data_IF_859195861013
#
_entry.id   IF_859195861013
#
_cell.length_a   1.000
_cell.length_b   1.000
_cell.length_c   1.000
_cell.angle_alpha   90.00
_cell.angle_beta   90.00
_cell.angle_gamma   90.00
#
_symmetry.space_group_name_H-M   'P 1'
#
loop_
_entity.id
_entity.type
_entity.pdbx_description
1 polymer ?
#
# COMPACT_ATOMS: atom_id res chain seq x y z
N UNK A 1 -58.42 22.39 51.81
CA UNK A 1 -59.37 21.25 51.59
C UNK A 1 -58.58 19.70 50.54
N UNK A 2 -57.12 19.22 51.30
CA UNK A 2 -56.61 18.54 50.67
C UNK A 2 -56.98 17.37 51.11
N UNK A 3 -57.29 16.63 50.03
CA UNK A 3 -57.80 15.11 49.76
C UNK A 3 -56.82 13.99 50.09
N UNK A 4 -57.15 13.81 51.65
CA UNK A 4 -56.17 12.34 51.98
C UNK A 4 -55.78 11.37 50.67
N UNK A 5 -54.71 11.05 50.20
CA UNK A 5 -54.09 10.13 49.26
C UNK A 5 -54.49 8.76 50.44
N UNK A 6 -54.73 8.05 49.97
CA UNK A 6 -54.85 6.47 50.24
C UNK A 6 -53.91 5.86 50.30
N UNK A 7 -53.61 5.14 51.32
CA UNK A 7 -52.10 4.46 51.91
C UNK A 7 -51.61 3.65 50.22
N UNK A 8 -52.79 3.42 50.07
CA UNK A 8 -52.42 2.35 48.05
C UNK A 8 -52.15 3.10 47.14
N UNK A 9 -52.33 4.95 46.97
CA UNK A 9 -51.93 5.55 45.80
C UNK A 9 -50.49 5.81 46.37
N UNK A 10 -50.28 6.10 47.63
CA UNK A 10 -48.68 6.30 47.87
C UNK A 10 -47.75 5.40 47.46
N UNK A 11 -48.12 4.05 47.71
CA UNK A 11 -47.58 2.52 47.15
C UNK A 11 -47.11 2.98 45.50
N UNK A 12 -48.35 2.89 45.15
CA UNK A 12 -48.42 2.66 43.74
C UNK A 12 -47.72 4.05 42.84
N UNK A 13 -47.87 5.03 43.58
CA UNK A 13 -46.69 6.42 43.58
C UNK A 13 -45.17 6.33 43.54
N UNK A 14 -44.57 5.88 44.35
CA UNK A 14 -43.31 5.15 44.83
C UNK A 14 -42.86 3.76 43.49
N UNK A 15 -44.07 2.90 43.39
CA UNK A 15 -43.56 2.14 42.37
C UNK A 15 -43.60 2.58 40.64
N UNK A 16 -44.63 3.41 40.51
CA UNK A 16 -44.37 4.28 39.24
C UNK A 16 -43.34 5.07 39.08
N UNK A 17 -42.70 5.68 40.52
CA UNK A 17 -41.55 6.67 40.23
C UNK A 17 -40.38 5.69 39.91
N UNK A 18 -40.28 3.88 40.78
CA UNK A 18 -39.20 3.76 40.53
C UNK A 18 -39.09 2.90 39.55
N UNK A 19 -40.43 2.74 38.86
CA UNK A 19 -40.46 1.97 37.60
C UNK A 19 -40.09 2.77 35.92
N UNK A 20 -40.19 4.18 36.58
CA UNK A 20 -39.96 5.23 35.42
C UNK A 20 -38.74 5.83 35.33
N UNK A 21 -38.08 5.49 36.51
CA UNK A 21 -36.44 5.44 36.96
C UNK A 21 -35.75 4.44 36.34
N UNK A 22 -36.31 3.40 36.69
CA UNK A 22 -35.48 2.04 36.32
C UNK A 22 -35.63 1.90 33.89
N UNK A 23 -36.49 2.69 33.62
CA UNK A 23 -36.79 2.32 32.33
C UNK A 23 -35.91 3.83 31.40
N UNK A 24 -35.71 5.22 32.15
CA UNK A 24 -34.81 5.96 31.83
C UNK A 24 -33.21 5.26 32.52
N UNK A 25 -32.86 4.78 33.01
CA UNK A 25 -31.62 4.44 33.16
C UNK A 25 -31.68 3.33 31.97
N UNK A 26 -32.42 1.94 32.07
CA UNK A 26 -32.43 1.37 30.92
C UNK A 26 -32.33 1.54 29.29
N UNK A 27 -33.08 2.65 29.26
CA UNK A 27 -32.99 3.17 27.78
C UNK A 27 -31.69 3.97 27.47
N UNK A 28 -31.34 5.38 28.36
CA UNK A 28 -29.78 5.34 28.31
C UNK A 28 -28.59 4.66 28.21
N UNK A 29 -28.62 3.49 29.23
CA UNK A 29 -27.82 2.34 28.94
C UNK A 29 -27.69 1.47 27.23
N UNK A 30 -28.82 1.51 27.03
CA UNK A 30 -29.20 1.03 25.39
C UNK A 30 -28.46 1.77 24.90
N UNK A 31 -29.18 3.00 24.89
CA UNK A 31 -28.29 4.50 23.83
C UNK A 31 -26.86 4.17 24.33
N UNK A 32 -26.05 4.38 25.73
CA UNK A 32 -24.40 4.13 25.93
C UNK A 32 -23.69 2.73 25.06
N UNK A 33 -24.48 1.73 25.30
CA UNK A 33 -24.17 0.42 24.23
C UNK A 33 -24.12 0.69 23.02
N UNK A 34 -25.32 0.75 22.38
CA UNK A 34 -25.11 1.46 20.91
C UNK A 34 -23.68 2.49 20.78
N UNK A 35 -23.01 3.77 21.47
CA UNK A 35 -22.35 3.97 21.30
C UNK A 35 -21.38 3.51 21.29
N UNK A 36 -20.74 2.49 22.11
CA UNK A 36 -19.76 1.63 22.67
C UNK A 36 -19.63 0.84 21.21
N UNK A 37 -20.46 0.26 20.89
CA UNK A 37 -19.93 -0.55 19.77
C UNK A 37 -20.04 0.14 18.71
N UNK A 38 -20.44 1.49 17.90
CA UNK A 38 -20.31 2.14 16.70
C UNK A 38 -18.85 2.46 16.75
N UNK A 39 -18.11 2.58 17.88
CA UNK A 39 -16.70 3.38 18.39
C UNK A 39 -15.55 2.34 17.90
N UNK A 40 -16.48 1.06 18.70
CA UNK A 40 -15.10 -0.28 18.49
C UNK A 40 -15.12 -0.75 16.92
N UNK A 41 -16.28 -0.46 16.77
CA UNK A 41 -16.54 -0.89 14.96
C UNK A 41 -15.34 -0.08 13.98
N UNK A 42 -15.81 1.38 14.32
CA UNK A 42 -14.64 2.29 13.31
C UNK A 42 -13.09 1.75 13.88
N UNK A 43 -13.12 1.78 15.07
CA UNK A 43 -11.70 1.51 15.45
C UNK A 43 -10.84 0.27 14.82
N UNK A 44 -12.09 -0.72 14.91
CA UNK A 44 -11.27 -2.09 14.74
C UNK A 44 -11.60 -2.09 13.00
N UNK A 45 -12.30 -1.30 12.32
CA UNK A 45 -12.00 -1.29 10.53
C UNK A 45 -11.04 -0.14 10.35
N UNK A 46 -10.46 0.78 10.90
CA UNK A 46 -9.34 1.63 10.72
C UNK A 46 -8.04 0.79 10.97
N UNK A 47 -8.23 -0.38 11.88
CA UNK A 47 -7.23 -1.30 12.45
C UNK A 47 -6.64 -2.32 11.13
N UNK A 48 -8.29 -2.94 10.58
CA UNK A 48 -8.11 -4.07 9.57
C UNK A 48 -7.42 -2.89 8.39
N UNK A 49 -7.84 -1.74 7.98
CA UNK A 49 -6.92 -1.09 7.33
C UNK A 49 -5.71 -1.25 7.14
N UNK A 50 -4.98 -0.54 8.26
CA UNK A 50 -3.67 -0.78 8.67
C UNK A 50 -3.27 -2.07 8.63
N UNK A 51 -3.41 -3.57 8.95
CA UNK A 51 -3.34 -4.18 8.41
C UNK A 51 -3.06 -4.69 6.94
N UNK A 52 -3.92 -4.24 6.28
CA UNK A 52 -4.42 -4.61 4.99
C UNK A 52 -3.24 -3.78 3.66
N UNK A 53 -2.85 -2.20 4.46
CA UNK A 53 -1.48 -1.26 4.08
C UNK A 53 -0.32 -2.15 4.16
N UNK A 54 -0.07 -2.93 5.09
CA UNK A 54 1.01 -3.03 5.21
C UNK A 54 0.96 -4.23 4.71
N UNK A 55 0.39 -5.54 4.27
CA UNK A 55 -0.11 -6.65 3.59
C UNK A 55 0.29 -5.69 1.98
N UNK A 56 -0.33 -5.21 1.65
CA UNK A 56 0.40 -3.90 0.43
C UNK A 56 1.64 -3.94 -0.18
N UNK A 57 1.31 -3.10 1.06
CA UNK A 57 3.34 -3.34 1.11
C UNK A 57 4.51 -4.00 0.97
N UNK A 58 4.21 -5.11 1.53
CA UNK A 58 4.58 -6.41 1.48
C UNK A 58 4.41 -6.78 0.26
N UNK A 59 3.59 -7.30 -0.81
CA UNK A 59 3.28 -7.85 -1.74
C UNK A 59 4.11 -6.63 -2.60
N UNK A 60 4.40 -5.47 -2.72
CA UNK A 60 5.34 -4.49 -3.27
C UNK A 60 6.95 -5.09 -3.24
N UNK A 61 7.23 -5.44 -2.03
CA UNK A 61 8.56 -6.00 -1.88
C UNK A 61 8.49 -7.33 -2.78
N UNK A 62 7.61 -7.95 -2.13
CA UNK A 62 7.80 -9.41 -2.56
C UNK A 62 7.68 -9.57 -4.47
N UNK A 63 7.20 -8.24 -4.81
CA UNK A 63 7.17 -8.39 -6.90
C UNK A 63 8.64 -7.70 -6.99
N UNK A 64 9.35 -6.86 -6.19
CA UNK A 64 10.57 -6.26 -6.21
C UNK A 64 11.50 -7.51 -6.03
N UNK A 65 11.14 -7.97 -5.18
CA UNK A 65 12.06 -9.34 -4.72
C UNK A 65 12.25 -10.78 -5.55
N UNK A 66 11.09 -10.88 -6.31
CA UNK A 66 10.92 -12.01 -7.52
C UNK A 66 10.85 -11.97 -8.47
N UNK A 67 9.89 -10.81 -8.98
CA UNK A 67 9.22 -10.96 -10.28
C UNK A 67 10.77 -10.34 -11.34
N UNK A 68 12.03 -9.73 -11.32
CA UNK A 68 13.04 -9.22 -11.89
C UNK A 68 13.46 -10.36 -12.84
N UNK A 69 13.31 -11.32 -11.58
CA UNK A 69 14.38 -12.98 -11.97
C UNK A 69 13.14 -13.62 -12.89
N UNK A 70 11.93 -13.61 -12.87
CA UNK A 70 10.90 -14.47 -12.80
C UNK A 70 10.82 -14.97 -14.45
N UNK A 71 11.28 -15.50 -15.04
CA UNK A 71 11.17 -15.69 -16.60
C UNK A 71 9.67 -15.79 -16.78
N UNK A 72 8.67 -16.47 -16.37
CA UNK A 72 6.98 -16.09 -16.37
C UNK A 72 6.37 -14.92 -16.75
N UNK A 73 6.85 -14.12 -15.99
CA UNK A 73 6.51 -12.90 -15.79
C UNK A 73 6.97 -11.94 -17.30
N UNK A 74 7.65 -12.50 -17.58
CA UNK A 74 8.43 -11.78 -18.74
C UNK A 74 7.30 -12.52 -20.17
N UNK A 75 7.67 -13.63 -20.06
CA UNK A 75 6.96 -14.35 -21.45
C UNK A 75 5.34 -14.06 -21.02
N UNK A 76 4.40 -13.92 -20.07
CA UNK A 76 3.14 -13.59 -19.84
C UNK A 76 2.56 -12.38 -19.94
N UNK A 77 3.67 -11.56 -19.29
CA UNK A 77 3.01 -10.44 -18.40
C UNK A 77 2.40 -10.24 -16.97
N UNK A 78 2.00 -11.76 -16.38
CA UNK A 78 1.38 -12.19 -15.33
C UNK A 78 2.15 -11.96 -14.12
N UNK A 79 1.80 -11.47 -13.16
CA UNK A 79 2.23 -11.11 -12.12
C UNK A 79 1.30 -11.66 -11.12
N UNK A 80 1.39 -12.55 -10.41
CA UNK A 80 0.45 -13.21 -8.69
C UNK A 80 0.62 -12.00 -7.60
N UNK A 81 2.06 -11.57 -7.80
CA UNK A 81 2.15 -10.11 -6.49
C UNK A 81 1.21 -8.90 -7.20
N UNK A 82 1.24 -8.76 -8.55
CA UNK A 82 0.66 -7.29 -9.06
C UNK A 82 -0.54 -7.45 -9.42
N UNK A 83 -1.18 -8.73 -9.26
CA UNK A 83 -2.74 -9.13 -9.53
C UNK A 83 -3.36 -8.82 -8.11
N UNK A 84 -2.86 -9.42 -7.11
CA UNK A 84 -2.78 -9.42 -5.76
C UNK A 84 -3.23 -8.03 -4.81
N UNK A 85 -1.79 -7.65 -5.29
CA UNK A 85 -2.07 -5.97 -5.52
C UNK A 85 -2.97 -4.95 -5.76
N UNK A 86 -3.35 -5.03 -6.89
CA UNK A 86 -4.24 -4.33 -7.58
C UNK A 86 -5.59 -4.99 -7.14
N UNK A 87 -6.08 -5.67 -6.65
CA UNK A 87 -6.66 -6.67 -5.80
C UNK A 87 -7.19 -5.88 -4.06
N UNK A 88 -6.17 -6.25 -3.72
CA UNK A 88 -6.01 -5.83 -2.37
C UNK A 88 -6.30 -3.87 -2.03
N UNK A 89 -5.56 -3.26 -2.98
CA UNK A 89 -5.77 -1.93 -2.98
C UNK A 89 -7.08 -1.15 -3.14
N UNK A 90 -7.89 -2.14 -4.28
CA UNK A 90 -9.84 -2.02 -4.73
C UNK A 90 -10.33 -1.99 -2.88
N UNK A 91 -9.98 -3.16 -2.30
CA UNK A 91 -10.56 -3.77 -1.35
C UNK A 91 -10.14 -2.17 0.11
N UNK A 92 -9.26 -1.86 -0.07
CA UNK A 92 -8.68 -1.02 0.74
C UNK A 92 -9.47 0.29 0.41
N UNK A 93 -9.94 0.71 -0.80
CA UNK A 93 -10.38 1.99 -1.48
C UNK A 93 -12.02 1.97 -0.69
N UNK A 94 -12.24 0.93 -0.84
CA UNK A 94 -13.78 0.69 -0.60
C UNK A 94 -13.76 0.72 0.97
N UNK A 95 -12.81 0.43 1.87
CA UNK A 95 -12.75 0.24 3.45
C UNK A 95 -12.87 2.14 3.43
N UNK A 96 -11.82 2.59 3.02
CA UNK A 96 -12.04 4.11 3.07
C UNK A 96 -13.44 4.83 2.81
N UNK A 97 -13.64 4.00 1.56
CA UNK A 97 -15.03 4.97 1.64
C UNK A 97 -15.76 4.67 2.52
N UNK A 98 -16.09 3.04 3.04
CA UNK A 98 -16.92 2.28 4.59
C UNK A 98 -16.77 3.79 5.75
N UNK A 99 -15.15 3.08 6.42
CA UNK A 99 -14.86 4.00 7.46
C UNK A 99 -14.95 5.95 6.78
N UNK A 100 -14.85 6.93 5.98
CA UNK A 100 -15.26 8.13 5.65
C UNK A 100 -17.31 7.94 5.84
N UNK A 101 -17.51 7.36 5.68
CA UNK A 101 -19.62 7.24 5.28
C UNK A 101 -19.71 7.16 7.07
N UNK A 102 -18.98 6.99 7.97
CA UNK A 102 -19.38 6.74 9.48
C UNK A 102 -19.46 8.36 10.13
N UNK A 103 -20.80 8.44 10.76
CA UNK A 103 -20.73 9.57 11.53
C UNK A 103 -19.64 9.60 12.44
N UNK A 104 -19.26 9.22 13.00
CA UNK A 104 -17.70 8.81 13.62
C UNK A 104 -16.26 9.64 13.04
N UNK A 105 -16.50 8.97 11.95
CA UNK A 105 -14.77 9.59 11.44
C UNK A 105 -15.45 11.03 10.97
N UNK A 106 -16.52 11.49 10.97
CA UNK A 106 -16.62 12.71 10.67
C UNK A 106 -16.09 13.55 12.40
N UNK A 107 -17.01 12.91 12.94
CA UNK A 107 -16.88 13.77 14.54
C UNK A 107 -15.07 13.49 14.83
N UNK A 108 -14.45 12.80 14.65
CA UNK A 108 -12.76 12.24 14.47
C UNK A 108 -12.03 13.48 13.94
N UNK A 109 -12.57 14.01 13.18
CA UNK A 109 -11.64 14.73 11.99
C UNK A 109 -11.08 13.95 11.28
N UNK A 110 -11.57 12.46 11.13
CA UNK A 110 -10.61 11.46 10.25
C UNK A 110 -10.57 11.91 8.57
N UNK A 111 -11.67 12.44 7.59
CA UNK A 111 -12.21 12.40 6.75
C UNK A 111 -11.22 13.59 5.67
N UNK A 112 -10.04 14.44 6.09
CA UNK A 112 -8.77 14.68 5.18
C UNK A 112 -7.76 13.80 5.11
N UNK A 113 -7.30 13.01 6.65
CA UNK A 113 -6.73 12.13 6.54
C UNK A 113 -6.84 10.90 5.70
N UNK A 114 -8.00 10.73 5.97
CA UNK A 114 -8.45 9.42 5.10
C UNK A 114 -8.61 9.85 3.21
N UNK A 115 -8.67 10.80 2.66
CA UNK A 115 -8.90 11.72 1.49
C UNK A 115 -7.35 11.48 0.97
N UNK A 116 -6.67 12.12 2.00
CA UNK A 116 -4.96 12.14 1.53
C UNK A 116 -4.43 10.62 1.58
N UNK A 117 -4.79 9.76 1.95
CA UNK A 117 -4.16 8.31 2.43
C UNK A 117 -5.07 7.84 0.85
N UNK A 118 -6.16 8.27 0.42
CA UNK A 118 -7.18 7.48 -0.72
C UNK A 118 -6.39 7.80 -2.02
N UNK A 119 -5.77 9.32 -1.83
CA UNK A 119 -5.16 9.67 -3.08
C UNK A 119 -3.70 9.27 -3.18
N UNK A 120 -2.90 8.71 -2.23
CA UNK A 120 -1.59 8.64 -1.98
C UNK A 120 -1.66 6.94 -2.60
N UNK A 121 -2.62 6.64 -2.13
CA UNK A 121 -2.76 4.54 -2.11
C UNK A 121 -3.40 5.02 -3.97
N UNK A 122 -3.91 5.49 -4.52
CA UNK A 122 -4.57 5.18 -5.90
C UNK A 122 -2.86 6.01 -6.76
N UNK A 123 -2.06 6.85 -6.30
CA UNK A 123 -0.50 7.18 -7.06
C UNK A 123 0.58 5.71 -6.82
N UNK A 124 0.54 5.72 -5.79
CA UNK A 124 1.27 4.44 -5.18
C UNK A 124 0.93 3.19 -6.79
N UNK A 125 -0.53 3.04 -6.59
CA UNK A 125 -1.26 2.04 -7.70
C UNK A 125 -0.62 2.28 -8.97
N UNK A 126 -0.55 3.63 -9.41
CA UNK A 126 -0.24 3.71 -10.87
C UNK A 126 1.53 3.33 -11.19
N UNK A 127 1.93 3.96 -9.81
CA UNK A 127 3.35 3.31 -10.06
C UNK A 127 3.93 2.36 -9.76
N UNK A 128 3.30 1.56 -9.05
CA UNK A 128 3.60 0.03 -9.14
C UNK A 128 3.44 -0.47 -10.93
N UNK A 129 2.52 0.08 -11.27
CA UNK A 129 1.81 -0.43 -12.42
C UNK A 129 3.45 -0.02 -13.59
N UNK A 130 3.35 1.45 -13.52
CA UNK A 130 4.80 1.90 -14.53
C UNK A 130 6.13 1.33 -13.81
N UNK A 131 6.50 0.75 -13.02
CA UNK A 131 7.52 0.43 -12.47
C UNK A 131 7.68 -1.41 -12.53
N UNK A 132 6.76 -1.98 -13.16
CA UNK A 132 6.73 -3.27 -13.43
C UNK A 132 6.38 -3.42 -15.19
N UNK A 133 5.84 -2.23 -15.84
CA UNK A 133 6.28 -2.00 -17.03
C UNK A 133 7.56 -2.00 -17.74
N UNK A 134 8.17 -1.09 -16.71
CA UNK A 134 9.73 -1.01 -16.94
C UNK A 134 10.79 -2.16 -16.77
N UNK A 135 10.59 -2.58 -15.31
CA UNK A 135 10.93 -3.90 -15.35
C UNK A 135 10.72 -5.00 -16.56
N UNK A 136 9.28 -5.13 -16.78
CA UNK A 136 9.34 -5.83 -17.74
C UNK A 136 9.70 -5.83 -19.09
N UNK A 137 10.31 -4.47 -19.73
CA UNK A 137 10.64 -3.35 -20.44
C UNK A 137 12.58 -4.24 -20.16
N UNK A 138 12.60 -3.60 -19.60
CA UNK A 138 14.35 -4.17 -19.05
C UNK A 138 14.69 -5.35 -19.90
N UNK A 139 13.61 -6.43 -19.34
CA UNK A 139 13.64 -7.85 -19.67
C UNK A 139 14.89 -8.64 -18.81
N UNK A 140 14.55 -10.10 -19.27
CA UNK A 140 15.61 -11.11 -18.37
C UNK A 140 15.79 -12.28 -19.31
N UNK A 141 17.09 -12.76 -19.42
CA UNK A 141 17.18 -13.94 -20.31
C UNK A 141 17.01 -13.43 -22.01
N UNK A 142 15.86 -14.05 -22.42
CA UNK A 142 15.42 -13.77 -23.86
C UNK A 142 13.92 -12.92 -24.08
N UNK A 143 13.67 -12.16 -22.76
CA UNK A 143 12.68 -11.38 -23.58
C UNK A 143 13.20 -10.06 -22.94
N UNK A 144 12.27 -8.96 -23.16
CA UNK A 144 12.61 -7.66 -23.39
C UNK A 144 13.57 -6.80 -24.23
N UNK A 145 14.86 -5.64 -23.29
CA UNK A 145 15.69 -5.17 -23.92
C UNK A 145 17.15 -6.63 -23.77
N UNK A 146 17.51 -6.88 -22.57
CA UNK A 146 17.84 -7.99 -22.64
C UNK A 146 18.13 -9.48 -23.55
N UNK A 147 16.92 -9.68 -24.03
CA UNK A 147 16.57 -10.66 -24.96
C UNK A 147 16.79 -10.07 -26.85
N UNK A 148 16.48 -9.05 -26.66
CA UNK A 148 16.91 -8.41 -27.82
C UNK A 148 18.28 -7.94 -28.03
N UNK A 149 19.04 -8.01 -27.00
CA UNK A 149 20.57 -7.18 -26.80
C UNK A 149 21.25 -8.94 -27.48
N UNK A 150 20.78 -10.26 -26.75
CA UNK A 150 21.05 -10.96 -26.73
C UNK A 150 21.13 -11.92 -28.16
N UNK A 151 19.82 -11.78 -29.22
CA UNK A 151 19.85 -11.87 -30.32
C UNK A 151 20.71 -11.05 -31.24
N UNK A 152 21.28 -9.55 -31.38
CA UNK A 152 21.99 -9.15 -31.98
C UNK A 152 23.34 -9.56 -31.32
N UNK A 153 23.89 -9.67 -30.69
CA UNK A 153 24.90 -10.87 -30.27
C UNK A 153 25.24 -11.76 -30.86
N UNK A 154 23.85 -12.42 -30.89
CA UNK A 154 24.01 -13.93 -31.75
C UNK A 154 24.55 -14.23 -33.30
N UNK A 155 23.72 -12.63 -33.98
CA UNK A 155 23.73 -12.96 -35.17
C UNK A 155 25.14 -11.94 -35.37
N UNK A 156 25.67 -11.10 -34.59
CA UNK A 156 27.16 -10.97 -34.82
C UNK A 156 27.95 -12.43 -34.55
N UNK A 157 27.92 -12.90 -33.88
CA UNK A 157 28.68 -14.02 -33.40
C UNK A 157 28.41 -14.91 -34.67
N UNK A 158 27.36 -15.08 -35.48
CA UNK A 158 27.72 -16.31 -36.08
C UNK A 158 28.01 -15.49 -37.66
N UNK A 159 27.88 -14.53 -37.68
CA UNK A 159 29.52 -14.04 -39.13
C UNK A 159 30.94 -14.17 -39.16
N UNK A 160 31.15 -15.18 -40.28
CA UNK A 160 32.45 -15.51 -39.96
C UNK A 160 33.46 -14.71 -39.70
N UNK A 161 32.98 -13.75 -40.91
CA UNK A 161 33.95 -12.78 -41.03
C UNK A 161 34.05 -11.74 -40.09
N UNK A 162 33.00 -11.38 -38.83
CA UNK A 162 33.52 -10.23 -37.85
C UNK A 162 34.54 -10.97 -37.36
N UNK A 163 35.06 -10.19 -36.53
CA UNK A 163 36.65 -10.14 -35.74
C UNK A 163 35.48 -10.63 -34.15
N UNK A 164 35.36 -12.00 -34.12
CA UNK A 164 34.42 -12.84 -33.14
C UNK A 164 34.90 -12.16 -31.43
N UNK A 165 36.51 -11.81 -31.66
CA UNK A 165 37.28 -11.94 -30.07
C UNK A 165 36.40 -10.14 -29.27
N UNK A 166 36.01 -9.45 -30.74
CA UNK A 166 36.12 -8.20 -30.36
C UNK A 166 34.15 -8.50 -30.20
N UNK A 167 33.76 -9.14 -30.57
CA UNK A 167 32.39 -9.53 -30.27
C UNK A 167 31.97 -10.12 -28.97
N UNK A 168 32.73 -11.01 -28.20
CA UNK A 168 33.18 -11.35 -27.37
C UNK A 168 33.45 -10.44 -26.50
N UNK A 169 34.21 -10.07 -26.43
CA UNK A 169 34.34 -8.63 -25.30
C UNK A 169 33.37 -7.77 -25.04
N UNK A 170 32.67 -7.49 -26.10
CA UNK A 170 31.13 -6.29 -25.80
C UNK A 170 30.54 -7.16 -25.00
N UNK A 171 29.95 -8.68 -25.66
CA UNK A 171 28.98 -9.38 -25.08
C UNK A 171 29.52 -10.09 -23.39
N UNK A 172 30.68 -9.87 -22.97
CA UNK A 172 31.28 -9.87 -21.65
C UNK A 172 31.04 -8.79 -20.68
N UNK A 173 31.51 -7.46 -21.60
CA UNK A 173 31.13 -5.90 -20.52
C UNK A 173 29.69 -6.07 -20.99
N UNK A 174 28.87 -6.29 -21.88
CA UNK A 174 27.27 -6.00 -21.60
C UNK A 174 27.00 -7.05 -20.27
N UNK A 175 27.44 -8.22 -19.98
CA UNK A 175 26.96 -9.30 -18.99
C UNK A 175 27.55 -8.24 -17.38
N UNK A 176 28.66 -7.90 -17.65
CA UNK A 176 29.17 -7.55 -16.79
C UNK A 176 28.36 -6.27 -16.00
N UNK A 177 27.90 -5.35 -16.95
CA UNK A 177 27.13 -4.04 -16.55
C UNK A 177 25.90 -4.63 -16.00
N UNK A 178 24.85 -5.57 -16.63
CA UNK A 178 23.55 -6.43 -16.15
C UNK A 178 23.92 -6.97 -14.52
N UNK A 179 24.93 -7.34 -14.63
CA UNK A 179 25.32 -7.87 -13.47
C UNK A 179 25.47 -7.10 -12.09
N UNK A 180 26.36 -5.88 -12.77
CA UNK A 180 27.10 -5.10 -11.75
C UNK A 180 26.79 -3.83 -11.66
N UNK A 181 25.63 -3.16 -12.56
CA UNK A 181 25.56 -1.86 -12.85
C UNK A 181 26.38 -0.85 -12.53
N UNK A 182 27.79 -1.10 -13.21
CA UNK A 182 28.98 -0.92 -13.09
C UNK A 182 29.02 0.47 -14.35
N UNK A 183 29.71 1.80 -14.36
CA UNK A 183 29.45 2.35 -15.29
C UNK A 183 31.24 2.30 -15.82
N UNK A 184 32.28 1.04 -15.31
CA UNK A 184 33.70 0.85 -16.05
C UNK A 184 33.53 -0.27 -17.08
N UNK A 185 32.12 -1.13 -16.53
CA UNK A 185 31.93 -2.11 -17.61
C UNK A 185 31.19 -1.11 -19.15
N UNK A 186 30.18 0.20 -18.48
CA UNK A 186 29.68 0.07 -19.78
C UNK A 186 31.03 1.46 -20.42
N UNK A 187 32.22 2.11 -19.71
CA UNK A 187 33.35 2.36 -20.68
C UNK A 187 33.94 1.32 -21.37
N UNK A 188 34.10 0.22 -21.00
CA UNK A 188 34.92 -1.07 -21.56
C UNK A 188 34.02 -1.78 -22.95
N UNK A 189 32.93 -1.53 -22.65
CA UNK A 189 31.59 -2.23 -23.91
C UNK A 189 32.06 -0.86 -25.01
N UNK A 190 31.56 0.24 -24.57
CA UNK A 190 31.89 1.64 -25.68
C UNK A 190 33.31 1.00 -26.46
N UNK A 191 34.72 1.34 -26.01
CA UNK A 191 36.07 0.93 -26.53
C UNK A 191 35.74 -0.42 -27.37
N UNK A 192 35.12 -1.34 -26.80
CA UNK A 192 35.07 -2.16 -28.25
C UNK A 192 34.28 -2.48 -29.09
N UNK A 193 33.10 -1.37 -28.67
CA UNK A 193 32.46 -1.52 -29.83
C UNK A 193 32.97 -0.02 -30.82
N UNK A 194 33.66 0.71 -30.41
CA UNK A 194 34.15 2.02 -31.48
C UNK A 194 35.25 1.13 -31.85
N UNK A 195 36.06 0.02 -31.43
CA UNK A 195 37.49 -0.84 -32.15
C UNK A 195 36.50 -1.72 -33.26
N UNK A 196 35.19 -2.28 -32.90
CA UNK A 196 34.41 -3.26 -33.41
C UNK A 196 34.34 -2.33 -35.38
N UNK A 197 33.43 -1.52 -35.09
CA UNK A 197 32.80 -0.53 -35.60
C UNK A 197 34.44 -0.28 -36.92
N UNK A 198 35.38 0.15 -36.18
CA UNK A 198 36.58 0.63 -37.08
C UNK A 198 36.85 -0.90 -38.08
N UNK A 199 37.02 -1.43 -37.33
CA UNK A 199 37.49 -3.14 -37.77
C UNK A 199 36.63 -2.99 -39.02
N UNK A 200 35.18 -3.09 -38.94
CA UNK A 200 34.26 -3.19 -39.93
C UNK A 200 34.54 -2.05 -41.35
N UNK A 201 34.55 -1.13 -40.92
CA UNK A 201 34.89 0.15 -41.88
C UNK A 201 36.13 -0.36 -42.79
N UNK A 202 37.35 -0.73 -41.61
CA UNK A 202 38.61 -0.52 -42.68
C UNK A 202 38.92 -1.57 -43.21
N UNK A 203 38.22 -3.14 -42.66
CA UNK A 203 38.20 -4.60 -43.22
C UNK A 203 38.46 -4.45 -44.94
N UNK A 204 39.48 -4.54 -45.37
CA UNK A 204 39.74 -4.65 -47.09
C UNK A 204 38.95 -6.02 -47.55
N UNK A 205 38.36 -6.95 -47.25
CA UNK A 205 38.16 -7.76 -48.53
C UNK A 205 36.26 -7.44 -47.87
N UNK A 206 35.66 -6.90 -47.12
CA UNK A 206 33.83 -6.41 -46.95
C UNK A 206 33.75 -6.19 -48.37
N UNK A 207 32.46 -6.70 -48.95
CA UNK A 207 32.32 -5.77 -50.05
C UNK A 207 31.72 -4.69 -49.46
N UNK A 208 30.99 -3.14 -50.01
CA UNK A 208 29.81 -2.37 -49.46
C UNK A 208 28.88 -2.96 -48.79
N UNK A 209 28.16 -3.89 -49.20
CA UNK A 209 26.89 -4.01 -48.79
C UNK A 209 27.10 -4.91 -47.47
N UNK A 210 27.88 -5.78 -47.41
CA UNK A 210 28.26 -6.30 -46.40
C UNK A 210 28.83 -5.26 -44.83
N UNK A 211 29.73 -4.24 -45.20
CA UNK A 211 30.20 -3.21 -44.76
C UNK A 211 28.30 -2.32 -43.67
N UNK A 212 28.05 -2.24 -44.94
CA UNK A 212 26.57 -1.41 -43.90
C UNK A 212 25.62 -2.54 -43.34
N UNK A 213 25.69 -3.67 -44.11
CA UNK A 213 24.72 -4.61 -43.01
C UNK A 213 25.28 -5.08 -41.69
N UNK A 214 26.94 -5.26 -41.32
CA UNK A 214 27.02 -5.55 -40.21
C UNK A 214 27.10 -4.24 -39.39
N UNK A 215 27.40 -3.31 -39.54
CA UNK A 215 27.27 -1.46 -39.06
C UNK A 215 26.14 -1.80 -38.08
N UNK A 216 25.17 -2.33 -39.54
CA UNK A 216 23.20 -1.87 -39.04
C UNK A 216 22.95 -2.67 -37.70
N UNK A 217 23.82 -4.21 -37.77
CA UNK A 217 23.08 -4.45 -36.78
C UNK A 217 24.00 -4.53 -35.50
N UNK A 218 25.15 -4.11 -35.63
CA UNK A 218 26.16 -3.36 -34.68
C UNK A 218 25.73 -1.87 -34.28
N UNK A 219 25.05 -1.39 -34.81
CA UNK A 219 24.13 0.12 -34.41
C UNK A 219 22.98 -0.17 -33.91
N UNK A 220 21.88 -1.49 -34.44
CA UNK A 220 20.75 -1.93 -33.82
C UNK A 220 21.18 -2.40 -32.17
N UNK A 221 22.45 -3.17 -32.35
CA UNK A 221 23.17 -3.83 -30.76
C UNK A 221 23.21 -2.53 -29.96
N UNK A 222 23.95 -1.65 -29.84
CA UNK A 222 24.02 -0.30 -29.19
C UNK A 222 22.78 0.07 -28.66
N UNK A 223 21.46 0.86 -29.67
CA UNK A 223 20.78 1.46 -29.32
C UNK A 223 20.19 0.33 -28.53
N UNK A 224 19.71 -1.45 -28.65
CA UNK A 224 19.42 -2.02 -28.18
C UNK A 224 19.80 -1.73 -26.20
N UNK A 225 21.55 -1.68 -26.38
CA UNK A 225 22.04 -1.25 -25.34
C UNK A 225 22.03 -0.11 -23.46
N UNK A 226 21.85 0.85 -24.87
CA UNK A 226 21.69 2.05 -24.06
C UNK A 226 20.50 2.26 -24.15
N UNK A 227 19.52 1.85 -24.51
CA UNK A 227 18.03 1.80 -24.08
C UNK A 227 18.37 1.08 -22.78
N UNK A 228 18.74 -0.26 -22.65
CA UNK A 228 18.44 -0.63 -21.50
C UNK A 228 19.57 -0.10 -20.50
N UNK A 229 20.52 0.18 -20.26
CA UNK A 229 21.32 1.35 -19.72
C UNK A 229 20.22 2.21 -18.79
N UNK A 230 19.90 2.85 -20.24
CA UNK A 230 18.67 3.72 -19.81
C UNK A 230 17.20 3.38 -18.60
N UNK A 231 16.79 2.54 -19.18
CA UNK A 231 15.43 1.79 -18.55
C UNK A 231 16.24 1.16 -17.12
N UNK A 232 17.18 0.83 -17.04
CA UNK A 232 17.55 0.06 -15.80
C UNK A 232 18.10 1.28 -14.93
N UNK A 233 18.83 2.17 -15.66
CA UNK A 233 18.94 3.42 -14.38
C UNK A 233 17.68 3.59 -13.71
N UNK A 234 16.82 4.17 -14.85
CA UNK A 234 15.15 4.71 -14.85
C UNK A 234 14.79 4.15 -13.56
N UNK A 235 14.86 2.95 -13.54
CA UNK A 235 14.39 1.66 -12.27
C UNK A 235 15.14 2.08 -11.07
N UNK A 236 16.16 2.12 -10.79
CA UNK A 236 17.14 2.05 -9.67
C UNK A 236 17.19 0.80 -9.34
N UNK A 237 17.03 -0.49 -9.60
CA UNK A 237 17.37 -1.44 -8.94
C UNK A 237 18.79 -1.81 -7.71
N UNK A 238 18.70 -1.97 -6.73
CA UNK A 238 19.52 -2.11 -5.66
C UNK A 238 20.05 -0.99 -5.20
N UNK A 239 19.47 0.23 -5.85
CA UNK A 239 20.23 1.79 -5.84
C UNK A 239 19.30 2.33 -4.43
N UNK A 240 19.30 3.38 -3.83
CA UNK A 240 18.38 4.55 -3.05
C UNK A 240 17.83 5.54 -4.22
N UNK A 241 18.07 5.22 -5.35
CA UNK A 241 17.65 6.32 -6.21
C UNK A 241 16.51 5.66 -7.61
N UNK A 242 16.12 5.74 -8.31
CA UNK A 242 14.95 5.74 -9.19
C UNK A 242 13.76 5.38 -8.59
N UNK A 243 13.16 5.27 -10.09
CA UNK A 243 11.40 4.45 -9.74
C UNK A 243 11.18 3.76 -8.64
N UNK A 244 12.32 2.97 -8.23
CA UNK A 244 11.62 1.77 -7.78
C UNK A 244 11.47 2.40 -6.25
N UNK A 245 12.98 3.29 -5.52
CA UNK A 245 13.38 4.35 -4.80
C UNK A 245 12.11 5.19 -4.32
N UNK A 246 11.30 5.65 -5.56
CA UNK A 246 10.47 6.57 -5.05
C UNK A 246 9.42 5.67 -5.04
N UNK A 247 9.00 4.84 -5.83
CA UNK A 247 7.68 3.75 -5.07
C UNK A 247 8.01 3.21 -3.72
N UNK A 248 8.93 3.06 -3.40
CA UNK A 248 9.18 2.19 -1.84
C UNK A 248 9.16 3.57 -0.94
N UNK A 249 9.30 5.20 -1.47
CA UNK A 249 9.16 6.34 -0.66
C UNK A 249 7.93 6.33 -0.75
N UNK A 250 6.64 6.25 -1.44
CA UNK A 250 5.62 6.35 -1.38
C UNK A 250 4.89 5.75 -0.64
N UNK A 251 5.11 4.48 -0.59
CA UNK A 251 4.90 3.19 0.17
C UNK A 251 5.06 3.68 1.61
N UNK A 252 6.17 4.24 2.01
CA UNK A 252 6.44 4.48 3.62
C UNK A 252 6.30 5.66 4.04
N UNK A 253 5.46 6.47 2.94
CA UNK A 253 4.48 7.44 3.34
C UNK A 253 3.06 7.11 3.44
N UNK A 254 2.46 6.82 2.69
CA UNK A 254 1.27 5.94 3.56
C UNK A 254 1.48 4.99 5.01
N UNK A 255 2.09 4.61 4.74
CA UNK A 255 2.54 3.05 6.21
C UNK A 255 2.53 4.37 7.44
N UNK A 256 3.11 5.45 7.32
CA UNK A 256 2.92 6.72 8.27
C UNK A 256 1.76 7.09 8.15
N UNK A 257 1.33 7.50 7.40
CA UNK A 257 -0.18 8.02 7.58
C UNK A 257 -1.54 6.92 8.14
N UNK A 258 -0.98 5.93 7.79
CA UNK A 258 -1.93 4.41 8.25
C UNK A 258 -1.87 4.49 9.66
N UNK A 259 -0.85 4.79 9.92
CA UNK A 259 -0.10 4.04 11.49
C UNK A 259 -0.53 5.84 12.44
N UNK A 260 -0.76 6.60 12.21
CA UNK A 260 -1.34 7.95 12.68
C UNK A 260 -2.54 8.16 12.40
N UNK A 261 -3.28 7.41 11.85
CA UNK A 261 -4.85 7.20 11.51
C UNK A 261 -4.92 5.79 12.08
N UNK A 262 -4.29 4.54 12.63
CA UNK A 262 -4.71 3.76 13.68
C UNK A 262 -4.38 4.24 15.39
N UNK A 263 -3.50 4.59 15.01
CA UNK A 263 -3.15 5.37 16.40
C UNK A 263 -4.13 6.50 17.20
N UNK A 264 -4.42 7.40 16.45
CA UNK A 264 -5.20 8.65 16.36
C UNK A 264 -6.88 7.87 16.65
N UNK A 265 -7.53 6.82 16.11
CA UNK A 265 -8.41 6.30 16.67
C UNK A 265 -8.78 5.53 17.58
N UNK A 266 -7.48 4.52 17.59
CA UNK A 266 -7.39 4.02 19.05
C UNK A 266 -7.65 4.95 20.77
N UNK A 267 -6.51 6.08 20.53
CA UNK A 267 -6.35 6.96 21.36
C UNK A 267 -8.03 7.44 21.62
N UNK A 268 -8.96 7.83 20.51
CA UNK A 268 -10.52 8.22 20.56
C UNK A 268 -10.92 7.34 21.20
N UNK A 269 -10.86 6.12 20.68
CA UNK A 269 -11.73 5.16 21.64
C UNK A 269 -11.61 4.91 22.72
N UNK A 270 -10.30 4.94 23.05
CA UNK A 270 -10.05 4.51 24.45
C UNK A 270 -10.65 6.11 25.49
N UNK A 271 -10.02 6.93 25.09
CA UNK A 271 -10.72 7.95 25.67
C UNK A 271 -12.51 7.94 25.48
N UNK A 272 -13.07 7.97 24.91
CA UNK A 272 -14.42 7.96 25.11
C UNK A 272 -14.84 6.85 25.56
N UNK A 273 -14.66 5.69 25.48
CA UNK A 273 -14.88 4.72 26.53
C UNK A 273 -14.84 4.50 28.00
N UNK A 274 -13.68 5.52 28.23
CA UNK A 274 -13.24 5.89 29.59
C UNK A 274 -14.64 7.02 30.23
N UNK A 275 -14.65 7.65 29.14
CA UNK A 275 -15.94 8.35 29.43
C UNK A 275 -17.25 7.71 29.36
N UNK A 276 -17.65 7.09 28.98
CA UNK A 276 -18.63 6.24 28.95
C UNK A 276 -18.57 5.46 30.18
N UNK A 277 -17.75 4.61 30.68
CA UNK A 277 -17.66 4.48 31.66
C UNK A 277 -18.30 4.98 32.76
N UNK A 278 -17.19 6.53 32.86
CA UNK A 278 -17.14 7.34 33.95
C UNK A 278 -18.59 7.59 34.38
N UNK A 279 -19.48 7.81 33.26
CA UNK A 279 -21.09 7.97 32.63
C UNK A 279 -22.13 7.32 33.50
N UNK A 280 -21.80 6.13 33.30
CA UNK A 280 -22.32 4.65 33.74
C UNK A 280 -21.96 4.29 35.39
N UNK A 281 -20.90 4.35 35.98
CA UNK A 281 -20.55 4.68 37.25
C UNK A 281 -21.88 5.56 38.05
N UNK A 282 -21.66 6.79 37.36
CA UNK A 282 -22.44 7.82 37.91
C UNK A 282 -24.06 7.67 37.79
N UNK A 283 -24.15 7.34 36.79
CA UNK A 283 -25.76 6.82 36.40
C UNK A 283 -26.31 5.24 37.18
N UNK A 284 -25.55 4.33 38.08
CA UNK A 284 -25.84 3.31 38.45
C UNK A 284 -25.47 3.98 39.95
N UNK A 285 -24.29 4.76 40.20
CA UNK A 285 -24.55 5.39 41.41
C UNK A 285 -25.76 6.16 42.45
N UNK A 286 -26.09 7.22 41.47
CA UNK A 286 -27.11 7.79 41.62
C UNK A 286 -28.71 7.03 41.33
N UNK A 287 -28.70 5.74 40.72
CA UNK A 287 -30.22 5.15 40.48
C UNK A 287 -30.22 4.30 42.11
N UNK A 288 -28.90 3.98 42.61
CA UNK A 288 -29.08 3.60 44.08
C UNK A 288 -29.45 4.17 44.83
N UNK A 289 -28.75 5.25 44.76
CA UNK A 289 -28.77 6.50 45.88
C UNK A 289 -30.41 7.01 45.89
N UNK A 290 -30.81 7.34 44.83
CA UNK A 290 -31.91 7.49 44.36
C UNK A 290 -33.27 6.55 44.89
N UNK A 291 -33.28 4.75 45.04
CA UNK A 291 -33.98 4.24 45.39
C UNK A 291 -33.65 3.85 46.83
N UNK A 292 -32.51 4.26 47.22
CA UNK A 292 -32.46 4.80 48.85
C UNK A 292 -33.21 5.26 49.39
N UNK A 293 -33.11 6.55 48.72
CA UNK A 293 -33.64 7.98 49.47
C UNK A 293 -34.95 7.56 49.77
N UNK A 294 -35.71 6.90 48.22
CA UNK A 294 -37.09 6.74 48.08
C UNK A 294 -37.68 5.50 48.98
N UNK A 295 -36.75 4.56 49.41
CA UNK A 295 -37.11 3.46 50.44
C UNK A 295 -37.18 3.94 51.60
N UNK A 296 -36.57 5.17 52.22
CA UNK A 296 -36.00 5.55 53.17
C UNK A 296 -36.99 6.95 53.65
N UNK A 297 -37.49 7.35 52.60
CA UNK A 297 -38.55 8.42 52.80
C UNK A 297 -40.27 7.59 52.88
N UNK A 298 -40.15 6.17 52.39
CA UNK A 298 -41.27 5.74 52.34
C UNK A 298 -42.50 5.31 53.91
N UNK A 299 -42.08 5.27 54.95
CA UNK A 299 -41.70 5.06 56.10
C UNK A 299 -42.80 6.85 56.72
N UNK A 300 -42.30 7.91 56.31
CA UNK A 300 -42.52 9.23 56.45
C UNK A 300 -43.59 9.29 55.51
N UNK A 301 -43.47 8.86 54.27
CA UNK A 301 -44.58 9.12 53.31
C UNK A 301 -45.85 8.55 54.01
N UNK A 302 -45.94 7.16 54.71
CA UNK A 302 -46.78 6.49 55.38
C UNK A 302 -47.83 6.90 56.27
N UNK A 303 -47.03 7.87 57.16
CA UNK A 303 -47.09 8.21 58.67
C UNK A 303 -48.39 9.64 58.57
N UNK A 304 -48.52 10.63 57.38
CA UNK A 304 -49.10 11.47 57.04
C UNK A 304 -50.44 11.07 56.78
#
# INVERSE_FOLDING_TARGET
>A
MIKLIYPRQRIFIAFLVYTLLSFAVATLSFWLFRRVESINLLADEVHKLHTRIHNLSKLQSDFLLNEPSNELFYKTGNSPFLKEYVINQAQILNSIGFIKKSPQAKKWNMTKSLDSLQSDLKSSTDMMKELARKIRLRGYKNYGLEGVMREYGRVLESQADINNDLVLQLRRHEKNFINRLDTISLKKWKYHFEDLTKEIIEHKNYKLEEKYKYLSYLDAYKNAFYHFVKIDNDIGYGQKIGFAAKTNQKAQVILKQIDKLDTHSQNKKDSILNQLRFITVILVTTSVIASMLLSLSFPYIMKI
#
